data_IF_234856027159
#
_entry.id   IF_234856027159
#
_cell.length_a   1.000
_cell.length_b   1.000
_cell.length_c   1.000
_cell.angle_alpha   90.00
_cell.angle_beta   90.00
_cell.angle_gamma   90.00
#
_symmetry.space_group_name_H-M   'P 1'
#
loop_
_entity.id
_entity.type
_entity.pdbx_description
1 polymer ?
#
# COMPACT_ATOMS: atom_id res chain seq x y z
N UNK A 1 -14.16 37.47 -25.59
CA UNK A 1 -14.15 36.20 -26.19
C UNK A 1 -13.15 35.44 -26.24
N UNK A 2 -12.76 34.48 -24.63
CA UNK A 2 -12.18 33.19 -24.46
C UNK A 2 -12.57 32.49 -24.43
N UNK A 3 -12.06 31.43 -26.04
CA UNK A 3 -12.53 30.22 -26.20
C UNK A 3 -11.95 28.85 -24.78
N UNK A 4 -12.91 28.59 -24.01
CA UNK A 4 -12.42 27.29 -22.98
C UNK A 4 -12.74 26.30 -23.78
N UNK A 5 -11.80 25.38 -23.94
CA UNK A 5 -11.81 24.24 -24.67
C UNK A 5 -11.88 22.84 -23.54
N UNK A 6 -13.17 22.69 -23.50
CA UNK A 6 -13.18 21.64 -22.50
C UNK A 6 -13.12 20.29 -23.29
N UNK A 7 -12.08 19.67 -22.42
CA UNK A 7 -11.38 18.40 -23.17
C UNK A 7 -12.55 17.33 -22.25
N UNK A 8 -13.52 16.67 -23.08
CA UNK A 8 -14.44 15.44 -22.54
C UNK A 8 -13.56 14.53 -23.07
N UNK A 9 -12.87 13.87 -22.12
CA UNK A 9 -12.45 12.39 -21.98
C UNK A 9 -13.55 11.20 -21.90
N UNK A 10 -13.82 10.52 -23.33
CA UNK A 10 -14.66 9.81 -23.61
C UNK A 10 -13.50 8.77 -22.98
N UNK A 11 -14.42 7.91 -22.27
CA UNK A 11 -13.86 6.39 -21.58
C UNK A 11 -14.60 5.56 -22.64
N UNK A 12 -13.63 5.05 -23.48
CA UNK A 12 -14.42 3.96 -24.52
C UNK A 12 -14.74 2.54 -23.52
N UNK A 13 -15.61 2.32 -23.39
CA UNK A 13 -16.29 0.43 -23.02
C UNK A 13 -15.57 -0.34 -23.86
N UNK A 14 -14.23 -0.63 -23.72
CA UNK A 14 -13.92 -1.78 -24.31
C UNK A 14 -14.87 -3.11 -24.35
N UNK A 15 -15.00 -3.53 -25.62
CA UNK A 15 -15.97 -4.90 -25.67
C UNK A 15 -14.88 -6.00 -26.18
N UNK A 16 -14.76 -6.83 -25.06
CA UNK A 16 -13.77 -8.34 -25.50
C UNK A 16 -14.34 -8.58 -26.85
N UNK A 17 -13.70 -8.47 -27.54
CA UNK A 17 -13.76 -10.06 -28.67
C UNK A 17 -12.97 -11.12 -28.46
N UNK A 18 -13.16 -12.19 -27.81
CA UNK A 18 -12.83 -13.38 -28.00
C UNK A 18 -11.89 -13.92 -28.85
N UNK A 19 -10.62 -14.46 -28.59
CA UNK A 19 -10.00 -15.39 -29.65
C UNK A 19 -9.32 -16.25 -28.50
N UNK A 20 -9.50 -17.32 -29.29
CA UNK A 20 -9.37 -18.68 -29.25
C UNK A 20 -7.60 -19.03 -28.60
N UNK A 21 -7.94 -19.94 -27.46
CA UNK A 21 -6.59 -20.81 -27.49
C UNK A 21 -6.20 -21.81 -28.48
N UNK A 22 -4.90 -21.71 -28.90
CA UNK A 22 -4.20 -22.80 -29.82
C UNK A 22 -3.17 -23.56 -28.25
N UNK A 23 -3.57 -24.90 -28.30
CA UNK A 23 -3.19 -25.65 -27.61
C UNK A 23 -1.83 -26.39 -28.25
N UNK A 24 -1.09 -26.23 -27.89
CA UNK A 24 0.46 -26.79 -27.84
C UNK A 24 0.75 -27.59 -26.70
N UNK A 25 0.77 -28.81 -26.78
CA UNK A 25 1.57 -29.70 -25.76
C UNK A 25 2.96 -29.95 -25.74
N UNK A 26 3.64 -30.16 -23.91
CA UNK A 26 5.06 -30.47 -24.53
C UNK A 26 4.92 -30.74 -22.97
N UNK A 27 5.74 -32.40 -23.39
CA UNK A 27 5.63 -33.06 -22.54
C UNK A 27 6.93 -33.36 -21.67
N UNK A 28 7.41 -33.23 -20.20
CA UNK A 28 7.63 -34.26 -19.07
C UNK A 28 9.37 -33.45 -18.70
N UNK A 29 9.46 -33.07 -18.09
CA UNK A 29 10.54 -33.06 -17.26
C UNK A 29 11.13 -32.72 -15.52
N UNK A 30 11.12 -33.94 -14.76
CA UNK A 30 11.39 -34.23 -13.23
C UNK A 30 12.86 -33.65 -13.30
N UNK A 31 12.97 -32.83 -12.45
CA UNK A 31 14.20 -32.59 -12.25
C UNK A 31 14.60 -31.43 -10.85
N UNK A 32 14.64 -32.67 -9.87
CA UNK A 32 14.87 -31.73 -8.40
C UNK A 32 16.04 -31.15 -8.42
N UNK A 33 15.89 -30.17 -7.97
CA UNK A 33 17.43 -29.37 -7.43
C UNK A 33 17.33 -28.68 -6.02
N UNK A 34 17.73 -29.56 -5.11
CA UNK A 34 17.97 -28.46 -4.18
C UNK A 34 19.23 -27.80 -3.92
N UNK A 35 18.84 -26.41 -3.58
CA UNK A 35 19.45 -25.29 -3.76
C UNK A 35 20.22 -24.79 -2.72
N UNK A 36 20.64 -25.37 -2.10
CA UNK A 36 21.99 -24.84 -1.23
C UNK A 36 22.51 -23.90 -1.69
N UNK A 37 21.91 -22.61 -1.38
CA UNK A 37 22.68 -21.23 -1.81
C UNK A 37 23.05 -20.58 -0.47
N UNK A 38 23.96 -20.96 0.06
CA UNK A 38 25.05 -19.91 0.72
C UNK A 38 25.84 -18.76 0.21
N UNK A 39 25.78 -18.11 0.37
CA UNK A 39 26.12 -16.45 -0.57
C UNK A 39 27.61 -16.33 0.77
N UNK A 40 28.44 -16.90 0.31
CA UNK A 40 29.63 -16.28 1.37
C UNK A 40 29.91 -14.94 0.84
N UNK A 41 29.69 -14.49 1.45
CA UNK A 41 30.18 -12.75 1.37
C UNK A 41 31.80 -12.26 2.08
N UNK A 42 32.74 -11.63 0.62
CA UNK A 42 33.57 -11.63 1.27
C UNK A 42 34.03 -10.34 1.93
N UNK A 43 35.01 -10.82 3.00
CA UNK A 43 35.80 -9.65 3.75
C UNK A 43 35.45 -7.99 3.87
N UNK A 44 35.00 -7.99 4.70
CA UNK A 44 35.60 -6.32 5.19
C UNK A 44 35.85 -5.91 6.58
N UNK A 45 37.00 -5.36 6.90
CA UNK A 45 37.51 -5.17 8.46
C UNK A 45 36.80 -4.50 9.34
N UNK A 46 37.45 -5.90 10.37
CA UNK A 46 37.10 -5.53 11.89
C UNK A 46 35.76 -4.64 12.13
N UNK A 47 34.70 -5.22 12.09
CA UNK A 47 33.73 -5.10 12.98
C UNK A 47 33.73 -5.75 14.53
N UNK A 48 33.16 -5.30 15.48
CA UNK A 48 32.64 -6.29 16.63
C UNK A 48 31.96 -7.38 15.87
N UNK A 49 31.69 -8.35 16.84
CA UNK A 49 30.97 -9.38 16.83
C UNK A 49 29.53 -9.38 16.51
N UNK A 50 28.83 -9.60 15.63
CA UNK A 50 27.35 -8.92 15.44
C UNK A 50 26.28 -9.60 16.90
N UNK A 51 27.05 -10.91 17.37
CA UNK A 51 26.61 -11.41 18.07
C UNK A 51 27.35 -11.85 18.79
N UNK A 52 27.05 -12.21 20.49
CA UNK A 52 27.87 -13.09 21.83
C UNK A 52 26.80 -14.04 22.38
N UNK A 53 25.72 -13.93 22.22
CA UNK A 53 24.79 -15.07 22.70
C UNK A 53 24.04 -15.26 21.67
N UNK A 54 22.80 -16.20 21.73
CA UNK A 54 21.59 -16.36 20.78
C UNK A 54 20.35 -15.22 21.18
N UNK A 55 20.31 -14.38 22.36
CA UNK A 55 19.59 -13.05 22.23
C UNK A 55 19.66 -12.32 21.43
N UNK A 56 20.93 -12.48 21.26
CA UNK A 56 21.69 -11.18 20.57
C UNK A 56 21.33 -11.12 18.98
N UNK A 57 21.05 -13.00 18.76
CA UNK A 57 20.36 -13.25 17.28
C UNK A 57 18.61 -12.69 17.12
N UNK A 58 17.63 -12.43 17.98
CA UNK A 58 16.73 -12.77 18.11
C UNK A 58 16.18 -11.68 16.77
N UNK A 59 15.20 -12.88 16.01
CA UNK A 59 14.92 -11.80 14.55
C UNK A 59 13.20 -11.89 14.89
N UNK A 60 13.07 -12.03 15.59
CA UNK A 60 11.01 -11.99 16.57
C UNK A 60 10.43 -12.57 15.64
N UNK A 61 10.97 -13.86 15.27
CA UNK A 61 10.55 -14.88 13.75
C UNK A 61 9.99 -15.91 14.71
N UNK A 62 9.12 -16.26 15.26
CA UNK A 62 9.01 -17.75 16.03
C UNK A 62 9.31 -18.75 15.28
N UNK A 63 9.40 -18.22 13.80
CA UNK A 63 9.51 -19.96 12.96
C UNK A 63 11.17 -19.73 12.32
N UNK A 64 11.65 -19.34 12.93
CA UNK A 64 13.40 -19.75 13.06
C UNK A 64 13.86 -20.01 14.46
N UNK A 65 14.67 -20.65 14.20
CA UNK A 65 15.98 -21.09 15.12
C UNK A 65 16.90 -19.79 15.16
N UNK A 66 17.24 -19.20 16.30
CA UNK A 66 17.97 -18.02 16.30
C UNK A 66 19.43 -18.63 16.99
N UNK A 67 20.52 -18.80 15.99
CA UNK A 67 21.85 -19.56 16.00
C UNK A 67 22.73 -18.29 15.91
N UNK A 68 23.88 -17.90 16.82
CA UNK A 68 24.93 -17.46 17.16
C UNK A 68 25.89 -17.94 17.04
N UNK A 69 26.63 -17.84 15.90
CA UNK A 69 27.82 -18.42 15.61
C UNK A 69 28.96 -17.93 16.22
N UNK A 70 29.43 -18.49 17.41
CA UNK A 70 30.81 -17.74 18.41
C UNK A 70 32.20 -17.63 17.35
N UNK A 71 32.25 -18.66 16.55
CA UNK A 71 33.20 -19.00 15.94
C UNK A 71 33.36 -17.72 14.95
N UNK A 72 32.35 -16.97 13.89
CA UNK A 72 32.37 -16.02 13.25
C UNK A 72 31.75 -14.84 14.04
N UNK A 73 31.12 -14.49 14.86
CA UNK A 73 30.15 -14.01 15.24
C UNK A 73 28.75 -13.72 14.93
N UNK A 74 28.37 -14.11 13.81
CA UNK A 74 27.19 -14.01 13.00
C UNK A 74 26.23 -14.61 13.25
N UNK A 75 25.30 -14.24 13.10
CA UNK A 75 23.88 -14.61 13.54
C UNK A 75 23.43 -15.67 12.45
N UNK A 76 22.87 -16.78 12.59
CA UNK A 76 22.42 -18.00 11.75
C UNK A 76 21.10 -18.20 12.05
N UNK A 77 19.97 -18.47 11.07
CA UNK A 77 18.98 -18.29 11.25
C UNK A 77 18.50 -19.40 10.76
N UNK A 78 17.37 -20.59 11.05
CA UNK A 78 17.36 -21.78 10.50
C UNK A 78 15.46 -22.02 10.33
N UNK A 79 14.66 -22.10 9.45
CA UNK A 79 13.61 -22.15 9.57
C UNK A 79 13.40 -23.83 10.52
N UNK A 80 12.11 -23.38 11.52
CA UNK A 80 11.71 -24.71 12.38
C UNK A 80 10.84 -25.64 11.52
N UNK A 81 10.79 -26.72 11.94
CA UNK A 81 10.02 -27.81 10.89
C UNK A 81 8.92 -27.30 10.88
N UNK A 82 8.01 -27.90 9.80
CA UNK A 82 7.24 -27.32 8.93
C UNK A 82 5.87 -27.80 10.30
N UNK A 83 4.66 -26.93 10.39
CA UNK A 83 3.52 -27.26 11.21
C UNK A 83 4.05 -26.96 12.83
N UNK A 84 5.12 -26.64 12.77
CA UNK A 84 5.59 -26.18 14.65
C UNK A 84 4.75 -24.77 14.43
N UNK A 85 3.92 -25.10 15.75
CA UNK A 85 3.04 -23.96 16.26
C UNK A 85 3.47 -22.81 16.60
N UNK A 86 3.27 -21.19 15.91
CA UNK A 86 3.81 -20.53 16.03
C UNK A 86 2.15 -19.36 16.39
N UNK A 87 2.41 -18.22 16.41
CA UNK A 87 1.12 -17.00 16.47
C UNK A 87 0.51 -17.09 18.18
N UNK A 88 1.06 -17.88 19.14
CA UNK A 88 0.29 -18.44 20.02
C UNK A 88 -0.55 -19.48 20.27
N UNK A 89 0.09 -20.41 19.33
CA UNK A 89 -0.60 -21.83 18.38
C UNK A 89 -2.23 -21.11 17.50
N UNK A 90 -1.78 -20.01 17.16
CA UNK A 90 -2.83 -19.55 15.60
C UNK A 90 -2.89 -20.04 14.59
N UNK A 91 -1.28 -20.27 14.25
CA UNK A 91 -0.42 -20.87 12.92
C UNK A 91 0.31 -21.71 13.30
N UNK A 92 1.09 -22.38 12.28
CA UNK A 92 1.90 -23.48 11.17
C UNK A 92 3.22 -22.42 10.93
N UNK A 93 4.29 -23.22 11.23
CA UNK A 93 5.52 -22.43 10.73
C UNK A 93 5.41 -23.36 9.67
N UNK A 94 5.71 -23.08 8.08
CA UNK A 94 6.13 -23.19 6.98
C UNK A 94 6.92 -22.67 6.26
N UNK A 95 8.20 -23.22 6.32
CA UNK A 95 9.36 -22.78 5.18
C UNK A 95 9.96 -21.25 5.98
N UNK A 96 10.06 -21.85 7.19
CA UNK A 96 10.40 -20.49 8.24
C UNK A 96 9.48 -19.30 8.40
N UNK A 97 8.24 -19.22 7.88
CA UNK A 97 7.51 -18.00 7.80
C UNK A 97 6.10 -18.64 8.47
N UNK A 98 5.64 -18.00 9.74
CA UNK A 98 4.57 -17.93 10.42
C UNK A 98 3.08 -18.17 9.55
N UNK A 99 2.14 -19.17 9.43
CA UNK A 99 1.05 -19.13 8.79
C UNK A 99 -0.22 -19.33 9.71
N UNK A 100 -1.09 -18.59 9.45
CA UNK A 100 -2.18 -18.20 10.41
C UNK A 100 -3.13 -19.32 10.21
N UNK A 101 -3.93 -19.57 11.35
CA UNK A 101 -5.32 -20.09 11.06
C UNK A 101 -6.06 -19.67 10.17
N UNK A 102 -6.68 -20.35 9.32
CA UNK A 102 -7.69 -19.63 8.49
C UNK A 102 -8.89 -18.60 9.67
N UNK A 103 -8.96 -17.42 8.99
CA UNK A 103 -9.45 -16.14 9.44
C UNK A 103 -11.29 -16.55 9.16
N UNK A 104 -12.30 -16.83 9.93
CA UNK A 104 -13.44 -16.87 9.31
C UNK A 104 -13.82 -14.46 9.23
N UNK A 105 -14.93 -14.24 8.39
CA UNK A 105 -15.18 -13.09 8.74
C UNK A 105 -16.70 -12.73 8.12
N UNK A 106 -17.06 -12.57 9.30
CA UNK A 106 -18.65 -12.52 9.04
C UNK A 106 -18.89 -10.58 8.79
N UNK A 107 -19.93 -10.63 7.29
CA UNK A 107 -19.91 -8.89 6.53
C UNK A 107 -21.43 -9.19 7.21
N UNK A 108 -21.44 -7.70 7.52
CA UNK A 108 -22.61 -7.12 7.55
C UNK A 108 -23.65 -6.47 6.89
N UNK A 109 -24.71 -5.86 6.82
CA UNK A 109 -25.05 -4.83 6.01
C UNK A 109 -23.96 -3.53 5.82
N UNK A 110 -24.45 -3.29 4.02
CA UNK A 110 -23.83 -2.25 3.99
C UNK A 110 -24.69 -0.68 4.12
N UNK A 111 -23.72 0.29 4.30
CA UNK A 111 -24.32 1.80 4.43
C UNK A 111 -23.43 3.03 3.99
N UNK A 112 -24.13 3.73 3.12
CA UNK A 112 -24.00 4.68 2.39
C UNK A 112 -23.19 5.61 3.92
N UNK A 113 -21.63 6.53 3.50
CA UNK A 113 -21.58 7.30 4.16
C UNK A 113 -21.52 8.38 3.38
N UNK A 114 -21.11 8.23 1.80
CA UNK A 114 -20.83 9.49 0.89
C UNK A 114 -21.73 9.09 -0.03
N UNK A 115 -22.84 9.62 -0.44
CA UNK A 115 -23.47 9.23 -2.13
C UNK A 115 -23.15 10.50 -2.56
N UNK A 116 -22.21 10.40 -3.66
CA UNK A 116 -21.59 11.17 -4.78
C UNK A 116 -22.98 11.93 -5.11
N UNK A 117 -24.11 11.56 -5.53
CA UNK A 117 -25.44 12.17 -6.33
C UNK A 117 -25.80 13.36 -5.03
N UNK A 118 -25.56 13.00 -4.11
CA UNK A 118 -26.05 14.34 -3.32
C UNK A 118 -24.98 14.98 -2.12
N UNK A 119 -24.20 14.47 -2.03
CA UNK A 119 -23.19 15.22 -0.85
C UNK A 119 -21.82 15.55 -1.84
N UNK A 120 -21.58 15.16 -3.31
CA UNK A 120 -19.95 15.95 -3.65
C UNK A 120 -20.53 17.35 -3.94
N UNK A 121 -19.17 18.05 -3.50
CA UNK A 121 -18.72 19.47 -3.63
C UNK A 121 -18.85 19.52 -5.41
N UNK A 122 -18.04 19.22 -6.21
CA UNK A 122 -17.93 18.86 -7.95
C UNK A 122 -18.20 17.47 -8.48
N UNK A 123 -18.31 17.22 -9.45
CA UNK A 123 -17.71 16.75 -10.49
C UNK A 123 -17.19 15.37 -10.35
N UNK A 124 -15.67 16.27 -9.74
CA UNK A 124 -14.78 14.80 -9.26
C UNK A 124 -14.66 14.73 -8.08
N UNK A 125 -15.26 15.40 -7.44
CA UNK A 125 -15.40 15.02 -5.61
C UNK A 125 -16.14 13.37 -5.66
N UNK A 126 -15.01 12.60 -5.76
CA UNK A 126 -15.17 11.46 -5.89
C UNK A 126 -14.14 10.26 -4.89
N UNK A 127 -14.64 9.42 -4.38
CA UNK A 127 -13.90 8.54 -2.89
C UNK A 127 -13.06 7.53 -4.22
N UNK A 128 -11.95 8.19 -4.16
CA UNK A 128 -10.86 7.56 -5.22
C UNK A 128 -9.59 7.06 -4.60
N UNK A 129 -9.58 7.17 -2.94
CA UNK A 129 -8.76 6.37 -2.40
C UNK A 129 -9.15 5.53 -0.99
N UNK A 130 -8.38 5.02 -0.35
CA UNK A 130 -8.82 4.07 0.75
C UNK A 130 -9.20 4.98 1.67
N UNK A 131 -10.33 5.12 2.46
CA UNK A 131 -11.01 5.69 3.20
C UNK A 131 -9.64 5.84 4.85
N UNK A 132 -9.75 6.91 4.99
CA UNK A 132 -8.43 7.14 6.65
C UNK A 132 -9.49 8.18 7.39
N UNK A 133 -9.67 8.07 9.17
CA UNK A 133 -9.96 8.45 9.37
C UNK A 133 -9.02 8.94 10.69
N UNK A 134 -9.19 10.45 11.05
CA UNK A 134 -8.40 10.78 12.05
C UNK A 134 -9.08 11.49 12.85
N UNK A 135 -8.76 11.44 14.30
CA UNK A 135 -9.21 12.56 15.31
C UNK A 135 -8.82 13.67 15.92
N UNK A 136 -9.60 14.66 15.14
CA UNK A 136 -8.83 16.31 15.51
C UNK A 136 -8.57 16.39 16.96
N UNK A 137 -8.37 17.92 17.00
CA UNK A 137 -7.62 18.23 18.50
C UNK A 137 -9.11 18.31 19.79
N UNK A 138 -10.28 18.44 18.96
CA UNK A 138 -11.21 18.88 20.21
C UNK A 138 -12.24 17.53 19.63
N UNK A 139 -11.75 16.33 19.44
CA UNK A 139 -12.90 15.25 19.02
C UNK A 139 -13.62 14.94 17.75
N UNK A 140 -13.50 16.06 16.85
CA UNK A 140 -14.08 15.82 15.82
C UNK A 140 -13.35 14.18 14.85
N UNK A 141 -14.04 13.89 13.55
CA UNK A 141 -13.19 13.35 12.88
C UNK A 141 -13.21 14.00 11.57
N UNK A 142 -12.03 13.81 11.21
CA UNK A 142 -11.69 14.05 9.65
C UNK A 142 -11.64 12.85 8.94
N UNK A 143 -12.37 12.73 8.14
CA UNK A 143 -12.45 11.60 6.47
C UNK A 143 -11.79 11.98 5.88
N UNK A 144 -10.74 10.85 4.96
CA UNK A 144 -10.26 11.33 3.79
C UNK A 144 -10.91 9.78 2.98
N UNK A 145 -11.63 10.44 1.89
CA UNK A 145 -11.51 9.43 0.66
C UNK A 145 -11.80 10.13 -0.40
N UNK A 146 -10.78 10.53 -1.09
CA UNK A 146 -10.55 12.15 -1.51
C UNK A 146 -10.16 11.46 -3.65
N UNK A 147 -9.89 12.83 -3.97
CA UNK A 147 -9.75 12.92 -5.76
C UNK A 147 -8.58 13.71 -5.95
N UNK A 148 -8.15 13.50 -6.51
CA UNK A 148 -6.36 14.72 -7.24
C UNK A 148 -6.57 15.69 -7.25
N UNK A 149 -7.79 16.29 -7.93
CA UNK A 149 -8.02 17.60 -8.00
C UNK A 149 -8.11 18.38 -7.05
N UNK A 150 -8.90 18.13 -6.34
CA UNK A 150 -9.51 18.85 -5.26
C UNK A 150 -9.74 17.81 -4.01
N UNK A 151 -8.74 18.01 -3.29
CA UNK A 151 -8.78 17.11 -2.17
C UNK A 151 -9.58 17.94 -1.01
N UNK A 152 -11.53 17.51 -1.07
CA UNK A 152 -12.38 17.65 -0.35
C UNK A 152 -12.59 17.07 1.25
N UNK A 153 -12.11 17.09 1.91
CA UNK A 153 -12.20 16.17 3.44
C UNK A 153 -13.53 16.45 3.61
N UNK A 154 -14.12 15.09 4.52
CA UNK A 154 -15.53 15.51 5.33
C UNK A 154 -15.23 15.52 6.99
N UNK A 155 -15.50 15.97 7.67
CA UNK A 155 -16.18 16.06 9.19
C UNK A 155 -16.94 15.89 9.47
N UNK A 156 -17.12 15.53 11.01
CA UNK A 156 -18.25 15.10 11.69
C UNK A 156 -18.10 14.83 13.42
N UNK A 157 -19.11 14.83 14.05
CA UNK A 157 -19.03 14.51 15.53
C UNK A 157 -18.97 12.79 15.64
N UNK A 158 -19.14 11.94 14.81
CA UNK A 158 -19.23 11.11 14.83
C UNK A 158 -18.72 9.66 13.38
N UNK A 159 -19.27 8.71 13.50
CA UNK A 159 -18.82 8.06 11.67
C UNK A 159 -20.60 7.98 11.81
N UNK A 160 -21.36 8.63 11.68
CA UNK A 160 -22.44 8.98 11.27
C UNK A 160 -23.13 10.08 10.58
N UNK A 161 -22.57 11.25 11.00
CA UNK A 161 -22.73 12.54 10.54
C UNK A 161 -21.63 13.65 10.00
N UNK A 162 -20.94 12.24 8.73
CA UNK A 162 -19.94 13.83 7.92
C UNK A 162 -20.04 14.18 7.02
N UNK A 163 -19.80 15.39 7.12
CA UNK A 163 -20.11 16.56 5.94
C UNK A 163 -19.01 17.14 5.38
N UNK A 164 -18.80 17.72 4.43
CA UNK A 164 -17.74 18.62 3.42
C UNK A 164 -18.39 20.10 3.40
N UNK A 165 -17.09 21.13 3.76
CA UNK A 165 -17.15 22.27 3.56
C UNK A 165 -17.35 22.71 2.02
N UNK A 166 -16.79 21.79 1.54
CA UNK A 166 -16.26 22.24 -0.13
C UNK A 166 -15.43 22.59 0.37
N UNK A 167 -14.02 23.07 1.05
CA UNK A 167 -13.14 23.51 0.78
C UNK A 167 -12.12 22.87 0.48
N UNK A 168 -11.34 22.70 -0.69
CA UNK A 168 -9.82 21.60 -0.64
C UNK A 168 -8.65 22.23 0.34
N UNK A 169 -8.72 20.44 0.93
CA UNK A 169 -7.59 20.90 1.83
C UNK A 169 -5.71 20.69 1.06
N UNK A 170 -6.17 20.21 0.19
CA UNK A 170 -5.17 20.11 -0.67
C UNK A 170 -5.59 20.85 -2.30
N UNK A 171 -5.11 21.58 -3.47
CA UNK A 171 -5.26 21.64 -4.73
C UNK A 171 -4.07 21.05 -5.37
N UNK A 172 -4.19 20.45 -6.16
CA UNK A 172 -3.22 19.65 -7.24
C UNK A 172 -2.67 20.86 -7.71
N UNK A 173 -0.95 20.86 -8.25
CA UNK A 173 -0.72 21.83 -8.44
C UNK A 173 -0.64 21.21 -10.22
N UNK A 174 -0.53 20.26 -10.42
CA UNK A 174 -0.80 19.81 -12.00
C UNK A 174 0.57 20.30 -12.86
N UNK A 175 1.82 20.08 -12.13
CA UNK A 175 3.15 20.84 -12.88
C UNK A 175 3.02 19.79 -13.97
N UNK A 176 3.90 20.07 -15.16
CA UNK A 176 3.64 19.17 -17.04
C UNK A 176 4.62 18.34 -16.46
N UNK A 177 5.90 18.28 -15.45
CA UNK A 177 7.28 17.71 -15.64
C UNK A 177 6.96 16.60 -14.56
N UNK A 178 7.34 15.36 -14.36
CA UNK A 178 7.66 14.15 -13.85
C UNK A 178 8.48 14.50 -12.87
N UNK A 179 9.83 15.39 -12.90
CA UNK A 179 10.47 15.76 -11.78
C UNK A 179 9.80 16.80 -10.83
N UNK A 180 8.99 17.60 -11.64
CA UNK A 180 7.86 18.28 -9.99
C UNK A 180 7.62 17.44 -9.24
N UNK A 181 7.07 16.04 -9.07
CA UNK A 181 6.74 16.00 -8.04
C UNK A 181 5.22 16.33 -7.58
N UNK A 182 4.68 17.25 -8.24
CA UNK A 182 3.77 17.83 -8.02
C UNK A 182 2.70 18.19 -9.41
N UNK A 183 2.27 16.42 -9.72
CA UNK A 183 1.11 16.67 -10.73
C UNK A 183 -0.44 15.74 -10.15
N UNK A 184 -0.67 14.90 -10.16
CA UNK A 184 -2.22 14.72 -9.70
C UNK A 184 -1.55 14.14 -8.22
N UNK A 185 -2.37 15.02 -6.95
CA UNK A 185 -2.07 14.63 -5.95
C UNK A 185 -2.89 14.46 -4.74
N UNK A 186 -3.05 12.92 -4.57
CA UNK A 186 -4.28 12.60 -3.27
C UNK A 186 -3.15 12.72 -2.09
N UNK A 187 -3.83 12.89 -0.75
CA UNK A 187 -3.39 13.46 0.24
C UNK A 187 -3.94 11.56 0.57
N UNK A 188 -2.79 10.68 1.05
CA UNK A 188 -3.65 9.39 0.79
C UNK A 188 -3.52 8.80 2.29
N UNK A 189 -2.52 9.46 3.32
CA UNK A 189 -2.07 8.54 3.73
C UNK A 189 -1.65 9.33 5.14
N UNK A 190 -2.57 10.22 6.15
CA UNK A 190 -2.61 11.08 7.09
C UNK A 190 -2.27 10.65 8.10
N UNK A 191 -1.65 11.31 8.82
CA UNK A 191 -1.18 10.35 10.31
C UNK A 191 -0.98 11.62 11.48
N UNK A 192 -1.91 12.10 12.19
CA UNK A 192 -1.97 12.56 13.11
C UNK A 192 -0.85 12.66 14.62
N UNK A 193 0.33 13.30 14.69
CA UNK A 193 1.38 13.14 15.90
C UNK A 193 1.63 14.81 16.73
N UNK A 194 0.39 14.22 18.02
CA UNK A 194 0.35 15.66 18.74
C UNK A 194 -0.40 16.48 18.02
N UNK A 195 -0.37 17.83 18.00
CA UNK A 195 -1.36 19.06 16.75
C UNK A 195 -0.43 19.12 15.69
N UNK A 196 0.66 18.62 15.43
CA UNK A 196 0.94 18.31 13.62
C UNK A 196 -0.19 17.37 12.92
N UNK A 197 -0.09 17.31 12.16
CA UNK A 197 -0.75 16.36 10.62
C UNK A 197 0.30 15.80 9.51
N UNK A 198 0.65 14.92 9.23
CA UNK A 198 1.41 14.38 8.36
C UNK A 198 0.69 13.89 7.46
N UNK A 199 0.91 13.82 6.24
CA UNK A 199 0.53 13.10 4.99
C UNK A 199 1.22 12.59 4.24
N UNK A 200 1.09 11.48 3.47
CA UNK A 200 1.82 10.78 2.41
C UNK A 200 0.82 10.88 1.23
N UNK A 201 1.43 11.78 0.36
CA UNK A 201 0.69 12.10 -0.90
C UNK A 201 1.09 10.87 -2.23
N UNK A 202 -0.28 9.95 -2.83
CA UNK A 202 -0.02 9.76 -3.77
C UNK A 202 -0.26 10.41 -4.78
N UNK A 203 1.23 10.64 -5.58
CA UNK A 203 1.42 11.79 -6.98
C UNK A 203 1.83 10.78 -8.34
N UNK A 204 1.03 11.48 -9.38
CA UNK A 204 1.02 10.63 -10.77
C UNK A 204 1.30 11.51 -11.93
N UNK A 205 2.08 11.11 -12.16
CA UNK A 205 2.60 11.86 -13.26
C UNK A 205 1.54 11.34 -14.48
N UNK A 206 1.07 12.22 -15.47
CA UNK A 206 0.56 11.48 -16.92
C UNK A 206 0.66 12.15 -17.57
N UNK A 207 1.92 11.57 -18.63
CA UNK A 207 2.63 11.95 -19.61
C UNK A 207 1.35 12.74 -21.30
N UNK A 208 1.36 13.61 -21.70
CA UNK A 208 0.16 13.31 -22.70
C UNK A 208 1.27 12.74 -24.22
N UNK A 209 2.62 12.66 -24.29
CA UNK A 209 3.54 12.27 -25.31
C UNK A 209 5.09 11.67 -24.13
N UNK A 210 5.52 10.97 -25.54
CA UNK A 210 5.27 10.59 -26.89
C UNK A 210 4.20 9.31 -26.57
N UNK A 211 3.56 8.90 -28.25
CA UNK A 211 2.87 7.77 -28.04
C UNK A 211 3.34 6.66 -27.52
N UNK A 212 3.24 5.64 -26.79
CA UNK A 212 1.48 5.36 -26.51
C UNK A 212 0.57 6.07 -25.24
N UNK A 213 1.40 6.91 -24.60
CA UNK A 213 1.06 7.69 -23.32
C UNK A 213 0.37 8.83 -24.73
N UNK A 214 -1.00 9.31 -23.64
CA UNK A 214 -2.48 10.16 -23.76
C UNK A 214 -2.77 10.74 -23.08
N UNK A 215 -1.92 11.19 -21.56
CA UNK A 215 -2.12 11.59 -20.66
C UNK A 215 -3.22 10.64 -19.83
N UNK A 216 -3.39 9.63 -20.07
CA UNK A 216 -4.80 8.71 -19.16
C UNK A 216 -3.95 7.13 -18.74
N UNK A 217 -2.99 6.65 -19.84
CA UNK A 217 -2.39 4.83 -20.17
C UNK A 217 -1.14 5.09 -19.64
N UNK A 218 -0.29 6.47 -19.53
CA UNK A 218 1.15 5.91 -18.50
C UNK A 218 1.06 6.88 -17.58
N UNK A 219 1.51 6.18 -16.04
CA UNK A 219 1.57 6.69 -15.34
C UNK A 219 2.57 6.74 -14.19
N UNK A 220 3.40 7.06 -14.09
CA UNK A 220 4.42 7.86 -13.33
C UNK A 220 4.44 8.14 -11.79
N UNK A 221 4.56 7.37 -10.84
CA UNK A 221 4.12 7.12 -9.69
C UNK A 221 5.35 7.76 -8.72
N UNK A 222 4.84 8.35 -7.58
CA UNK A 222 5.67 8.76 -6.78
C UNK A 222 5.11 8.79 -5.16
N UNK A 223 5.95 9.08 -4.45
CA UNK A 223 4.62 9.38 -3.09
C UNK A 223 5.83 10.39 -2.73
N UNK A 224 5.30 11.64 -2.28
CA UNK A 224 5.38 12.50 -1.26
C UNK A 224 4.93 12.91 -0.03
N UNK A 225 5.09 14.03 0.60
CA UNK A 225 4.61 14.51 2.16
C UNK A 225 4.26 16.05 1.53
N UNK A 226 3.01 16.16 2.81
CA UNK A 226 2.40 17.13 3.47
C UNK A 226 2.32 17.59 4.96
N UNK A 227 2.15 18.74 5.14
CA UNK A 227 2.23 19.11 6.34
C UNK A 227 1.08 19.90 6.47
N UNK A 228 -0.01 19.76 7.90
CA UNK A 228 -0.96 20.74 8.27
C UNK A 228 -0.62 20.99 9.76
N UNK A 229 -1.21 22.16 10.13
CA UNK A 229 -0.70 22.77 11.65
C UNK A 229 -2.06 23.40 11.82
N UNK A 230 -3.26 23.45 11.11
CA UNK A 230 -4.70 23.99 11.10
C UNK A 230 -5.63 23.24 11.39
N UNK A 231 -5.17 22.29 11.55
CA UNK A 231 -6.42 20.29 12.33
C UNK A 231 -6.70 20.17 10.58
N UNK A 232 -5.76 19.83 9.32
CA UNK A 232 -6.12 19.34 8.32
C UNK A 232 -7.23 19.96 7.56
N UNK A 233 -7.86 21.52 8.14
CA UNK A 233 -8.15 22.49 7.00
C UNK A 233 -7.48 22.67 5.66
N UNK A 234 -5.80 23.01 5.72
CA UNK A 234 -4.73 23.08 4.92
C UNK A 234 -3.64 22.31 5.43
N UNK A 235 -2.98 21.67 3.69
CA UNK A 235 -1.81 21.09 3.74
C UNK A 235 -0.53 21.94 2.63
N UNK A 236 0.02 21.69 3.41
CA UNK A 236 1.44 23.14 3.61
C UNK A 236 2.82 21.87 2.76
N UNK A 237 2.91 21.87 1.39
CA UNK A 237 4.31 20.73 0.85
C UNK A 237 5.69 21.61 1.13
N UNK A 238 6.84 20.82 1.82
CA UNK A 238 8.16 21.90 1.58
C UNK A 238 8.23 21.50 0.07
N UNK A 239 9.46 22.92 0.06
CA UNK A 239 9.16 23.14 -1.76
C UNK A 239 10.21 22.31 -2.33
N UNK A 240 10.41 21.65 -3.32
CA UNK A 240 10.80 20.79 -4.03
C UNK A 240 12.22 20.49 -3.79
N UNK A 241 13.37 19.81 -3.95
CA UNK A 241 12.42 17.99 -3.95
C UNK A 241 12.30 17.90 -2.35
N UNK A 242 12.29 18.93 -1.63
CA UNK A 242 12.16 18.42 -0.18
C UNK A 242 11.16 17.51 0.39
N UNK A 243 10.13 17.67 -0.23
CA UNK A 243 8.83 17.22 -0.05
C UNK A 243 8.85 15.18 -0.62
N UNK A 244 9.70 14.80 -1.11
CA UNK A 244 10.09 13.65 -1.60
C UNK A 244 10.25 12.50 -0.93
N UNK A 245 9.38 11.30 -0.90
CA UNK A 245 9.36 10.20 0.40
C UNK A 245 10.03 9.18 -0.51
N UNK A 246 9.46 9.22 -1.79
CA UNK A 246 9.55 7.62 -2.47
C UNK A 246 9.22 7.95 -3.55
N UNK A 247 10.29 8.39 -4.25
CA UNK A 247 10.17 8.63 -5.52
C UNK A 247 10.80 7.59 -6.77
N UNK A 248 10.18 7.51 -8.02
CA UNK A 248 10.57 6.44 -8.76
C UNK A 248 11.50 6.04 -9.01
N UNK A 249 12.33 5.15 -9.06
CA UNK A 249 13.87 4.66 -9.39
C UNK A 249 14.56 5.29 -9.94
N UNK A 250 13.96 5.34 -11.27
CA UNK A 250 14.04 5.90 -12.30
C UNK A 250 13.62 7.30 -12.75
N UNK A 251 14.32 8.12 -13.83
CA UNK A 251 13.78 9.13 -14.31
C UNK A 251 12.51 8.62 -15.20
N UNK A 252 11.71 9.46 -15.79
CA UNK A 252 10.33 9.33 -16.40
C UNK A 252 10.96 8.71 -17.96
N UNK A 253 10.99 7.98 -18.20
CA UNK A 253 10.90 7.31 -20.25
C UNK A 253 9.60 6.55 -20.52
N UNK A 254 9.69 6.96 -21.44
CA UNK A 254 8.17 6.71 -22.62
C UNK A 254 8.48 4.84 -22.41
N UNK A 255 7.52 3.96 -22.23
CA UNK A 255 7.56 2.96 -22.63
C UNK A 255 8.23 2.54 -23.70
N UNK A 256 8.83 1.39 -24.36
CA UNK A 256 9.27 0.63 -25.73
C UNK A 256 8.60 0.95 -26.83
N UNK A 257 8.95 1.16 -27.64
CA UNK A 257 7.95 1.02 -28.48
C UNK A 257 7.20 -0.42 -29.04
N UNK A 258 7.70 -1.22 -28.53
CA UNK A 258 7.23 -3.09 -28.82
C UNK A 258 6.51 -3.28 -27.35
N UNK A 259 6.46 -2.16 -26.44
CA UNK A 259 5.23 -2.07 -24.80
C UNK A 259 4.38 -3.01 -25.51
N UNK A 260 3.88 -4.25 -24.68
CA UNK A 260 2.73 -4.44 -25.30
C UNK A 260 1.70 -3.39 -25.07
N UNK A 261 0.52 -3.19 -25.78
CA UNK A 261 -0.23 -3.11 -25.89
C UNK A 261 -2.03 -3.03 -24.62
N UNK A 262 -0.68 -2.74 -23.71
CA UNK A 262 -1.77 -3.37 -22.49
C UNK A 262 -2.25 -1.80 -22.32
N UNK A 263 -3.45 -1.43 -21.42
CA UNK A 263 -4.18 -0.76 -21.66
C UNK A 263 -3.75 0.35 -20.34
N UNK A 264 -2.24 -0.03 -19.61
CA UNK A 264 -2.01 1.44 -19.41
C UNK A 264 -0.54 0.89 -18.58
N UNK A 265 0.34 1.98 -18.43
CA UNK A 265 1.97 1.46 -18.23
C UNK A 265 2.00 2.48 -17.17
N UNK A 266 1.99 1.52 -16.02
CA UNK A 266 1.91 2.12 -14.57
C UNK A 266 3.34 1.78 -14.09
N UNK A 267 4.41 2.89 -13.55
CA UNK A 267 5.84 2.52 -12.86
C UNK A 267 5.70 3.16 -11.73
N UNK A 268 6.69 3.07 -10.93
CA UNK A 268 7.19 3.48 -9.37
C UNK A 268 6.42 3.11 -8.54
N UNK A 269 6.45 3.98 -7.24
CA UNK A 269 5.73 3.60 -6.00
C UNK A 269 4.49 4.24 -6.07
N UNK A 270 3.16 3.89 -5.30
CA UNK A 270 2.06 3.94 -5.32
C UNK A 270 1.41 3.45 -4.40
N UNK A 271 0.17 4.01 -3.89
CA UNK A 271 -1.00 3.37 -2.95
C UNK A 271 0.10 3.72 -1.65
N UNK A 272 -0.16 4.54 -0.86
CA UNK A 272 0.96 3.98 0.49
C UNK A 272 -0.54 3.17 1.48
N UNK A 273 -0.18 2.36 2.75
CA UNK A 273 -0.80 1.72 2.96
C UNK A 273 -1.68 3.13 4.00
N UNK A 274 -1.98 3.27 5.37
CA UNK A 274 -2.13 3.52 6.47
C UNK A 274 -1.01 3.58 7.01
N UNK A 275 -0.62 4.85 7.79
CA UNK A 275 0.40 4.86 9.07
C UNK A 275 0.25 4.00 10.09
N UNK A 276 1.21 3.24 10.67
CA UNK A 276 1.21 2.59 11.83
C UNK A 276 2.24 3.13 12.64
N UNK A 277 2.64 3.18 13.82
CA UNK A 277 3.37 3.13 15.23
C UNK A 277 3.61 1.82 15.64
N UNK A 278 5.11 1.07 14.92
CA UNK A 278 5.09 -0.25 14.92
C UNK A 278 6.68 -0.70 16.35
N UNK A 279 7.20 -1.33 15.51
CA UNK A 279 8.28 -2.08 16.23
C UNK A 279 9.63 -0.49 16.75
N UNK A 280 10.08 -0.65 17.88
CA UNK A 280 11.30 0.18 18.09
C UNK A 280 10.81 1.67 17.93
N UNK A 281 9.74 2.16 17.92
CA UNK A 281 9.06 3.11 17.79
C UNK A 281 8.82 4.31 16.22
N UNK A 282 9.27 3.38 15.63
CA UNK A 282 8.66 3.64 14.15
C UNK A 282 8.20 3.33 13.67
N UNK A 283 7.17 4.84 12.52
CA UNK A 283 6.43 4.74 11.79
C UNK A 283 6.85 4.33 10.51
N UNK A 284 5.89 3.26 9.90
CA UNK A 284 5.79 2.00 9.35
C UNK A 284 4.43 2.49 8.18
N UNK A 285 4.90 2.07 6.96
CA UNK A 285 4.17 2.17 5.51
C UNK A 285 4.24 1.55 4.61
N UNK A 286 3.64 0.70 3.87
CA UNK A 286 3.58 -0.33 2.77
C UNK A 286 3.19 0.39 1.88
N UNK A 287 4.33 0.40 0.38
CA UNK A 287 3.88 1.02 -1.07
C UNK A 287 3.41 0.04 -2.15
N UNK A 288 2.52 0.05 -3.10
CA UNK A 288 2.92 -0.93 -4.07
C UNK A 288 4.06 -0.27 -5.12
N UNK A 289 4.68 -1.53 -5.29
CA UNK A 289 5.67 -1.14 -6.59
C UNK A 289 5.31 -1.51 -7.49
N UNK A 290 5.40 -0.91 -8.82
CA UNK A 290 5.30 -1.31 -10.19
C UNK A 290 6.58 -0.84 -10.86
N UNK A 291 7.50 -1.96 -11.29
CA UNK A 291 8.78 -1.43 -12.45
C UNK A 291 8.31 -2.48 -13.55
N UNK A 292 8.60 -2.15 -14.78
CA UNK A 292 8.88 -2.57 -15.86
C UNK A 292 10.41 -2.87 -16.09
N UNK A 293 11.00 -3.94 -15.70
CA UNK A 293 12.27 -4.51 -15.60
C UNK A 293 12.45 -5.50 -16.61
N UNK A 294 13.69 -6.06 -16.56
CA UNK A 294 13.76 -7.37 -17.67
C UNK A 294 12.61 -8.54 -17.20
N UNK A 295 12.60 -8.89 -15.32
CA UNK A 295 11.19 -9.03 -14.95
C UNK A 295 10.60 -8.13 -14.12
N UNK A 296 8.97 -8.46 -14.42
CA UNK A 296 8.09 -7.11 -14.40
C UNK A 296 8.27 -7.51 -12.78
N UNK A 297 8.17 -6.71 -11.90
CA UNK A 297 7.95 -6.14 -10.35
C UNK A 297 6.73 -5.34 -10.55
N UNK A 298 6.32 -6.45 -9.75
CA UNK A 298 4.45 -5.89 -8.71
C UNK A 298 4.49 -6.57 -7.56
N UNK A 299 4.08 -5.70 -6.38
CA UNK A 299 3.94 -6.26 -5.20
C UNK A 299 4.06 -5.27 -4.48
N UNK A 300 3.78 -5.77 -2.84
CA UNK A 300 3.76 -4.87 -1.66
C UNK A 300 5.17 -4.84 -1.36
N UNK A 301 5.61 -3.82 -0.69
CA UNK A 301 6.30 -2.87 -0.01
C UNK A 301 6.46 -2.00 1.21
N UNK A 302 7.65 -2.60 2.52
CA UNK A 302 7.42 -1.90 3.40
C UNK A 302 8.47 -0.47 3.87
N UNK A 303 8.41 0.74 4.16
CA UNK A 303 9.39 1.38 4.58
C UNK A 303 8.87 2.26 5.93
N UNK A 304 10.09 2.56 6.82
CA UNK A 304 9.61 3.18 8.21
C UNK A 304 10.63 4.40 8.59
N UNK A 305 10.12 5.60 9.43
CA UNK A 305 10.79 6.36 9.36
C UNK A 305 10.84 6.88 11.25
N UNK A 306 11.68 7.01 11.89
CA UNK A 306 11.09 7.62 13.23
C UNK A 306 10.86 8.74 13.59
N UNK A 307 11.43 9.90 12.33
CA UNK A 307 10.18 11.44 11.84
C UNK A 307 9.60 11.27 10.97
N UNK A 308 8.23 11.69 11.35
CA UNK A 308 7.24 11.89 10.12
C UNK A 308 7.68 13.67 9.56
N UNK A 309 8.47 14.65 10.05
CA UNK A 309 8.53 15.24 9.64
C UNK A 309 9.65 15.77 8.66
N UNK A 310 10.50 14.60 8.28
CA UNK A 310 11.85 14.66 7.82
C UNK A 310 11.22 13.53 6.50
N UNK A 311 11.27 13.68 5.31
CA UNK A 311 10.44 13.33 3.98
C UNK A 311 12.13 12.12 3.72
N UNK A 312 13.00 12.91 4.00
CA UNK A 312 14.09 12.03 3.32
C UNK A 312 14.86 10.77 4.85
N UNK A 313 13.97 10.86 6.11
CA UNK A 313 14.41 9.91 6.86
C UNK A 313 13.99 8.65 6.16
N UNK A 314 12.45 8.47 5.61
CA UNK A 314 12.24 6.83 5.38
C UNK A 314 13.49 5.80 4.59
N UNK A 315 13.52 5.00 4.88
CA UNK A 315 14.10 3.98 4.65
C UNK A 315 13.21 2.78 4.19
N UNK A 316 13.31 2.19 3.14
CA UNK A 316 12.99 1.04 2.69
C UNK A 316 13.62 -0.26 3.01
N UNK A 317 12.88 -0.95 3.40
CA UNK A 317 13.28 -2.79 3.08
C UNK A 317 13.82 -3.09 1.95
N UNK A 318 15.23 -3.72 1.91
CA UNK A 318 16.05 -3.86 0.82
C UNK A 318 16.05 -5.43 1.03
N UNK A 319 15.99 -6.15 1.87
CA UNK A 319 15.82 -7.68 1.40
C UNK A 319 16.42 -8.26 2.64
N UNK A 320 17.28 -7.51 3.28
CA UNK A 320 18.12 -7.91 4.33
C UNK A 320 17.99 -6.75 5.71
N UNK A 321 17.57 -5.51 5.44
CA UNK A 321 17.27 -4.31 6.70
C UNK A 321 16.69 -2.98 6.14
N UNK A 322 16.06 -2.52 6.68
CA UNK A 322 15.64 -1.22 6.56
C UNK A 322 16.65 -0.26 6.16
N UNK A 323 17.93 -0.26 4.81
CA UNK A 323 18.91 0.42 4.67
C UNK A 323 18.76 0.65 3.70
N UNK A 324 17.62 1.10 2.73
CA UNK A 324 17.31 1.88 1.49
C UNK A 324 17.00 2.98 1.30
N UNK A 325 17.33 3.81 0.96
CA UNK A 325 17.04 5.74 1.48
C UNK A 325 16.78 6.30 -0.20
N UNK A 326 15.56 6.22 -0.65
CA UNK A 326 14.70 6.26 -1.78
C UNK A 326 14.94 7.52 -1.91
N UNK A 327 15.91 7.82 -2.98
CA UNK A 327 16.57 9.06 -3.29
C UNK A 327 16.15 9.63 -5.12
N UNK A 328 15.49 10.83 -4.94
CA UNK A 328 15.23 11.52 -6.28
C UNK A 328 16.12 11.06 -7.53
N UNK A 329 16.32 9.82 -8.45
CA UNK A 329 17.24 10.00 -9.91
C UNK A 329 17.15 11.39 -10.03
N UNK A 330 16.24 12.52 -10.79
CA UNK A 330 16.31 13.68 -10.85
C UNK A 330 17.22 14.66 -10.55
N UNK A 331 17.43 14.02 -8.78
CA UNK A 331 18.82 14.67 -8.03
C UNK A 331 20.00 14.38 -8.19
N UNK A 332 19.83 12.94 -8.01
CA UNK A 332 21.39 11.98 -8.07
C UNK A 332 22.02 12.12 -9.38
N UNK A 333 20.97 12.09 -10.02
CA UNK A 333 21.64 11.84 -11.76
C UNK A 333 22.09 10.25 -11.58
N UNK A 334 21.37 9.16 -11.33
CA UNK A 334 21.89 8.02 -10.98
C UNK A 334 20.45 7.68 -10.46
N UNK A 335 20.16 6.13 -11.17
CA UNK A 335 19.20 5.25 -10.54
C UNK A 335 19.20 5.26 -9.55
N UNK A 336 17.94 5.05 -8.65
CA UNK A 336 17.78 4.73 -6.97
C UNK A 336 17.76 3.90 -7.15
N UNK A 337 18.24 2.58 -5.97
CA UNK A 337 17.65 1.59 -5.05
C UNK A 337 16.27 1.01 -5.02
N UNK A 338 15.93 -0.16 -5.06
CA UNK A 338 14.63 -0.45 -5.60
C UNK A 338 13.81 -1.19 -4.01
N UNK A 339 13.46 -1.07 -3.55
CA UNK A 339 12.60 -1.90 -2.33
C UNK A 339 12.55 -3.17 -2.58
N UNK A 340 12.41 -3.98 -1.45
CA UNK A 340 12.65 -5.41 -1.71
C UNK A 340 10.86 -5.79 -1.84
N UNK A 341 10.57 -6.61 -2.60
CA UNK A 341 8.94 -7.43 -2.18
C UNK A 341 8.93 -8.34 -1.06
N UNK A 342 7.94 -7.81 -0.37
CA UNK A 342 7.79 -8.45 0.62
C UNK A 342 7.20 -9.88 0.52
N UNK A 343 7.58 -10.97 1.23
CA UNK A 343 7.40 -12.23 1.14
C UNK A 343 6.16 -13.20 1.50
N UNK A 344 5.37 -14.02 1.17
CA UNK A 344 4.77 -15.27 1.77
C UNK A 344 5.44 -16.43 1.96
N UNK A 345 4.61 -17.18 2.72
CA UNK A 345 4.87 -18.92 2.35
C UNK A 345 5.18 -19.47 1.20
N UNK A 346 3.65 -19.39 0.49
CA UNK A 346 3.29 -19.49 -1.04
C UNK A 346 4.47 -18.45 -2.10
N UNK A 347 4.48 -17.49 -2.05
CA UNK A 347 4.68 -16.05 -3.11
C UNK A 347 5.14 -15.25 -2.53
N UNK A 348 4.44 -13.68 -2.89
CA UNK A 348 5.33 -12.43 -2.57
C UNK A 348 3.94 -11.91 -2.29
N UNK A 349 3.96 -10.68 -1.55
CA UNK A 349 2.84 -9.90 -0.54
C UNK A 349 2.31 -9.32 -2.06
N UNK A 350 0.80 -9.84 -2.77
CA UNK A 350 0.53 -8.73 -4.46
C UNK A 350 0.64 -7.63 -3.91
N UNK A 351 0.08 -7.20 -4.89
CA UNK A 351 -0.27 -5.30 -4.68
C UNK A 351 -1.66 -4.85 -3.50
N UNK A 352 -1.62 -5.86 -3.02
CA UNK A 352 -2.73 -5.37 -1.53
C UNK A 352 -1.98 -4.66 -0.81
N UNK A 353 -2.09 -3.49 -1.02
CA UNK A 353 -1.36 -2.52 0.12
C UNK A 353 -1.99 -1.25 0.53
N UNK A 354 -3.31 -1.59 0.31
CA UNK A 354 -4.17 -0.61 0.78
C UNK A 354 -4.83 -0.05 2.29
N UNK A 355 -4.70 -0.86 3.47
CA UNK A 355 -4.71 -1.00 4.19
C UNK A 355 -3.96 -1.29 5.81
N UNK A 356 -3.26 -0.81 6.59
CA UNK A 356 -2.94 -1.12 7.39
C UNK A 356 -2.88 -0.82 8.75
N UNK A 357 -3.03 -2.11 9.16
CA UNK A 357 -3.56 -1.74 10.98
C UNK A 357 -2.59 -2.44 12.01
N UNK A 358 -2.65 -2.37 13.45
CA UNK A 358 -2.49 -3.22 14.14
C UNK A 358 -3.70 -4.12 14.66
N UNK A 359 -4.19 -5.38 14.21
CA UNK A 359 -5.39 -5.57 15.08
C UNK A 359 -5.87 -6.26 16.62
N UNK A 360 -5.76 -5.95 17.63
CA UNK A 360 -5.51 -5.59 19.02
C UNK A 360 -6.28 -7.17 19.13
N UNK A 361 -7.29 -7.40 18.49
CA UNK A 361 -8.02 -9.26 18.88
C UNK A 361 -6.61 -10.22 18.47
N UNK A 362 -6.34 -10.06 17.23
CA UNK A 362 -5.48 -10.63 16.56
C UNK A 362 -4.12 -11.01 16.99
N UNK A 363 -3.43 -9.81 17.47
CA UNK A 363 -2.34 -9.29 17.96
C UNK A 363 -1.19 -9.36 17.14
N UNK A 364 -2.00 -9.21 16.22
CA UNK A 364 -0.88 -8.73 14.47
C UNK A 364 -1.26 -7.60 13.92
N UNK A 365 -0.27 -7.62 13.10
CA UNK A 365 -0.67 -6.64 11.73
C UNK A 365 -1.51 -7.46 10.65
N UNK A 366 -2.38 -6.09 10.04
CA UNK A 366 -3.27 -7.17 8.74
C UNK A 366 -3.18 -5.85 8.41
N UNK A 367 -2.69 -6.07 6.69
CA UNK A 367 -2.98 -6.03 5.59
C UNK A 367 -3.77 -6.23 4.68
N UNK A 368 -4.76 -5.23 4.38
CA UNK A 368 -6.14 -5.31 3.30
C UNK A 368 -5.63 -4.34 2.09
N UNK A 369 -6.30 -4.92 0.92
CA UNK A 369 -6.25 -4.56 -0.33
C UNK A 369 -7.01 -5.12 -1.39
N UNK A 370 -6.92 -4.86 -2.76
CA UNK A 370 -7.64 -5.44 -3.73
C UNK A 370 -7.20 -6.37 -4.89
N UNK A 371 -7.13 -7.03 -4.97
CA UNK A 371 -6.72 -7.72 -6.07
C UNK A 371 -7.91 -7.89 -7.26
N UNK A 372 -7.70 -6.81 -8.18
CA UNK A 372 -8.58 -6.60 -9.34
C UNK A 372 -8.54 -8.18 -10.13
N UNK A 373 -7.23 -8.29 -10.64
CA UNK A 373 -7.29 -9.70 -11.81
C UNK A 373 -6.84 -10.58 -10.97
N UNK A 374 -6.61 -12.21 -11.13
CA UNK A 374 -6.34 -13.04 -10.33
C UNK A 374 -6.37 -14.39 -11.29
N UNK A 375 -4.92 -14.08 -11.34
CA UNK A 375 -4.92 -15.85 -12.44
C UNK A 375 -4.26 -16.46 -11.36
N UNK A 376 -4.26 -16.66 -10.04
CA UNK A 376 -3.41 -17.44 -9.28
C UNK A 376 -4.95 -18.13 -7.44
N UNK A 377 -5.60 -16.87 -7.69
CA UNK A 377 -6.45 -17.78 -6.68
C UNK A 377 -8.25 -17.94 -7.20
N UNK A 378 -8.30 -17.01 -8.63
CA UNK A 378 -9.49 -17.65 -9.11
C UNK A 378 -10.71 -16.51 -8.60
N UNK A 379 -10.24 -15.68 -7.82
CA UNK A 379 -11.47 -14.77 -7.11
C UNK A 379 -10.81 -13.43 -7.20
N UNK A 380 -11.79 -12.44 -7.55
CA UNK A 380 -11.43 -11.08 -7.24
C UNK A 380 -12.21 -10.61 -6.16
N UNK A 381 -11.64 -9.51 -5.26
CA UNK A 381 -12.27 -9.08 -4.15
C UNK A 381 -10.51 -8.48 -3.36
N UNK A 382 -11.40 -8.10 -2.43
CA UNK A 382 -10.83 -7.66 -0.69
C UNK A 382 -10.03 -9.03 0.12
N UNK A 383 -9.08 -8.82 -0.23
CA UNK A 383 -7.71 -10.05 0.71
C UNK A 383 -7.16 -9.19 1.77
N UNK A 384 -6.46 -9.99 2.70
CA UNK A 384 -5.81 -9.69 4.11
C UNK A 384 -4.70 -10.26 3.62
N UNK A 385 -3.49 -10.28 4.61
CA UNK A 385 -2.47 -10.83 5.10
C UNK A 385 -2.35 -10.34 6.67
N UNK A 386 -1.84 -11.19 7.36
CA UNK A 386 -1.07 -11.05 8.68
C UNK A 386 -0.30 -10.86 8.67
N UNK A 387 0.85 -10.21 9.82
CA UNK A 387 2.29 -10.07 10.04
C UNK A 387 2.48 -10.14 11.64
N UNK A 388 3.72 -10.34 12.58
CA UNK A 388 4.20 -10.20 13.29
C UNK A 388 5.21 -8.55 13.79
N UNK A 389 5.73 -8.66 12.30
CA UNK A 389 7.06 -7.82 12.23
C UNK A 389 6.80 -6.76 11.34
N UNK A 390 5.85 -6.78 10.17
CA UNK A 390 5.58 -6.26 9.40
C UNK A 390 6.54 -6.68 7.88
N UNK A 391 7.18 -7.24 7.79
CA UNK A 391 8.71 -7.74 7.11
C UNK A 391 8.22 -9.17 6.65
N UNK A 392 7.68 -10.05 7.32
CA UNK A 392 7.28 -11.54 7.35
C UNK A 392 5.47 -11.54 7.06
N UNK A 393 4.84 -12.20 6.29
CA UNK A 393 2.97 -12.30 6.05
C UNK A 393 2.90 -13.44 6.04
N UNK A 394 1.94 -13.63 6.47
CA UNK A 394 1.15 -15.28 5.99
C UNK A 394 0.83 -14.86 4.74
N UNK A 395 0.14 -16.05 4.21
CA UNK A 395 -0.86 -16.16 3.07
C UNK A 395 -1.76 -14.99 2.79
N UNK A 396 -2.32 -14.75 2.00
CA UNK A 396 -3.26 -14.07 2.07
C UNK A 396 -4.43 -14.64 1.87
N UNK A 397 -5.88 -14.47 2.42
CA UNK A 397 -7.45 -14.86 2.52
C UNK A 397 -8.22 -14.04 1.93
N UNK A 398 -9.08 -14.27 1.30
CA UNK A 398 -10.40 -13.72 0.84
C UNK A 398 -10.76 -12.95 1.89
N UNK A 399 -11.37 -11.75 2.30
CA UNK A 399 -12.16 -10.77 2.71
C UNK A 399 -13.05 -10.95 2.30
N UNK A 400 -13.71 -10.10 1.07
CA UNK A 400 -15.10 -10.10 0.37
C UNK A 400 -14.48 -9.78 -1.39
N UNK A 401 -15.72 -10.94 -1.42
CA UNK A 401 -15.94 -10.76 -2.62
C UNK A 401 -16.16 -9.40 -3.71
N UNK A 402 -15.60 -9.05 -4.97
CA UNK A 402 -16.19 -8.25 -6.18
C UNK A 402 -16.12 -9.21 -7.31
N UNK A 403 -16.29 -8.23 -8.39
CA UNK A 403 -16.60 -8.89 -9.66
C UNK A 403 -15.08 -9.10 -10.19
N UNK A 404 -15.23 -9.76 -11.29
CA UNK A 404 -14.02 -9.95 -11.86
C UNK A 404 -13.69 -9.27 -13.34
N UNK A 405 -12.83 -8.88 -13.86
CA UNK A 405 -12.44 -8.02 -13.47
C UNK A 405 -12.93 -6.85 -12.23
N UNK A 406 -12.33 -6.35 -11.09
CA UNK A 406 -13.13 -5.78 -10.27
C UNK A 406 -13.52 -4.12 -11.04
N UNK A 407 -14.28 -4.20 -11.34
CA UNK A 407 -15.13 -2.97 -11.33
C UNK A 407 -16.12 -2.38 -11.05
N UNK A 408 -16.73 -2.53 -9.62
CA UNK A 408 -17.82 -2.50 -9.20
C UNK A 408 -17.14 -2.12 -7.14
N UNK A 409 -16.00 -2.43 -6.78
CA UNK A 409 -15.38 -2.30 -5.97
C UNK A 409 -14.21 -1.73 -5.53
N UNK A 410 -13.56 -1.09 -5.18
CA UNK A 410 -12.03 -0.45 -4.69
C UNK A 410 -11.91 0.19 -3.74
N UNK A 411 -10.61 0.73 -3.41
CA UNK A 411 -10.03 1.26 -1.95
C UNK A 411 -10.36 0.27 -0.68
N UNK A 412 -10.26 -0.72 -0.53
CA UNK A 412 -10.69 -1.44 0.88
C UNK A 412 -9.56 -0.97 2.13
N UNK A 413 -10.92 -0.28 3.51
CA UNK A 413 -9.56 0.16 4.25
C UNK A 413 -10.40 -0.68 5.57
N UNK A 414 -9.36 -0.99 6.48
CA UNK A 414 -10.25 -1.36 8.19
C UNK A 414 -10.11 0.10 9.12
N UNK A 415 -11.24 0.28 9.54
CA UNK A 415 -11.58 1.07 10.64
C UNK A 415 -12.48 1.18 11.97
N UNK A 416 -12.42 0.80 12.81
CA UNK A 416 -12.51 0.55 13.94
C UNK A 416 -13.48 1.36 14.77
N UNK A 417 -14.55 2.00 15.03
CA UNK A 417 -15.32 3.32 15.45
C UNK A 417 -15.10 3.22 17.03
N UNK A 418 -14.32 1.74 17.36
CA UNK A 418 -14.27 1.79 19.21
C UNK A 418 -12.83 1.99 19.24
N UNK A 419 -12.11 2.14 18.44
CA UNK A 419 -10.73 2.40 18.26
C UNK A 419 -10.71 3.75 19.25
N UNK A 420 -9.76 4.06 20.29
CA UNK A 420 -9.58 5.09 21.33
C UNK A 420 -8.19 6.15 20.47
N UNK A 421 -7.43 5.41 19.54
CA UNK A 421 -6.21 6.11 19.35
C UNK A 421 -6.89 7.08 18.29
N UNK A 422 -5.93 8.38 18.07
CA UNK A 422 -5.94 9.72 16.70
C UNK A 422 -5.96 8.84 15.61
N UNK A 423 -5.34 8.02 15.63
CA UNK A 423 -5.45 7.75 14.00
C UNK A 423 -6.06 6.28 13.61
N UNK A 424 -6.93 5.90 14.30
CA UNK A 424 -7.77 4.55 13.92
C UNK A 424 -6.77 3.64 13.55
N UNK A 425 -5.43 3.07 14.37
CA UNK A 425 -4.68 2.17 13.63
C UNK A 425 -4.56 0.94 14.64
N UNK A 426 -5.90 0.60 15.26
CA UNK A 426 -5.12 -0.68 16.13
C UNK A 426 -6.73 -0.81 16.34
N UNK A 427 -7.49 -1.52 15.10
CA UNK A 427 -8.96 -2.20 15.64
C UNK A 427 -9.06 -3.47 16.08
N UNK A 428 -9.81 -3.47 17.02
CA UNK A 428 -10.53 -4.96 17.33
C UNK A 428 -11.07 -6.30 16.52
N UNK A 429 -11.96 -6.65 17.25
CA UNK A 429 -12.50 -7.93 16.80
C UNK A 429 -13.44 -7.01 15.74
N UNK A 430 -14.40 -5.96 16.05
CA UNK A 430 -15.30 -5.96 15.27
C UNK A 430 -15.41 -4.47 14.73
N UNK A 431 -14.01 -4.31 13.80
CA UNK A 431 -13.94 -3.33 12.71
C UNK A 431 -15.28 -2.83 11.34
N UNK A 432 -14.87 -2.07 10.75
CA UNK A 432 -15.76 -1.81 9.68
C UNK A 432 -15.15 -2.02 8.44
N UNK A 433 -15.29 -2.37 7.14
CA UNK A 433 -14.50 -2.05 6.30
C UNK A 433 -15.12 -1.23 5.29
N UNK A 434 -14.42 -0.33 5.04
CA UNK A 434 -14.65 0.92 4.09
C UNK A 434 -14.12 0.63 2.69
N UNK A 435 -15.06 0.88 1.85
CA UNK A 435 -14.37 0.91 0.26
C UNK A 435 -15.52 1.91 -0.51
N UNK A 436 -14.70 1.80 -1.63
CA UNK A 436 -15.61 2.60 -2.88
C UNK A 436 -16.10 1.90 -3.67
N UNK A 437 -17.67 2.01 -3.42
CA UNK A 437 -18.73 1.38 -4.90
C UNK A 437 -18.72 2.26 -5.84
N UNK A 438 -18.39 1.61 -6.93
CA UNK A 438 -18.67 1.81 -8.25
C UNK A 438 -19.79 1.86 -9.10
N UNK A 439 -20.63 2.71 -9.52
CA UNK A 439 -22.03 2.46 -10.00
C UNK A 439 -21.68 2.55 -11.63
N UNK A 440 -22.91 2.43 -12.66
CA UNK A 440 -22.60 2.78 -14.04
C UNK A 440 -22.06 3.87 -14.60
N UNK A 441 -22.16 5.16 -14.61
CA UNK A 441 -21.36 6.42 -15.01
C UNK A 441 -20.56 6.26 -13.56
N UNK A 442 -18.89 6.73 -14.39
CA UNK A 442 -17.94 6.37 -13.71
C UNK A 442 -16.95 7.13 -12.63
N UNK A 443 -17.72 8.39 -12.69
CA UNK A 443 -17.99 9.03 -12.06
C UNK A 443 -18.97 9.15 -10.55
N UNK A 444 -19.77 8.72 -10.71
CA UNK A 444 -20.39 8.03 -9.52
C UNK A 444 -20.48 6.73 -8.91
N UNK A 445 -19.67 7.50 -7.96
CA UNK A 445 -18.76 6.04 -6.87
C UNK A 445 -19.08 7.02 -5.49
N UNK A 446 -19.83 5.86 -4.36
CA UNK A 446 -19.88 6.04 -3.46
C UNK A 446 -19.27 5.81 -2.24
N UNK A 447 -18.73 5.97 -1.17
CA UNK A 447 -18.07 5.64 -0.09
C UNK A 447 -18.92 4.87 0.74
N UNK A 448 -18.59 3.46 0.85
CA UNK A 448 -19.83 2.36 1.77
C UNK A 448 -19.00 2.00 2.68
N UNK A 449 -19.70 1.18 3.93
CA UNK A 449 -19.07 0.86 4.81
C UNK A 449 -19.68 -0.48 4.94
N UNK A 450 -19.04 -1.73 5.66
CA UNK A 450 -20.01 -2.54 6.29
C UNK A 450 -19.49 -3.00 7.51
N UNK A 451 -20.14 -3.33 8.67
CA UNK A 451 -19.31 -3.96 10.08
C UNK A 451 -19.08 -5.45 9.87
N UNK A 452 -17.67 -5.69 10.35
CA UNK A 452 -17.15 -6.73 10.30
C UNK A 452 -17.14 -8.05 11.84
N UNK A 453 -17.04 -9.05 11.52
CA UNK A 453 -16.73 -9.73 12.74
C UNK A 453 -16.03 -10.70 12.30
N UNK A 454 -14.33 -10.51 13.03
CA UNK A 454 -13.43 -11.53 13.06
C UNK A 454 -13.48 -12.74 14.22
N UNK A 455 -13.58 -13.79 13.74
CA UNK A 455 -12.97 -14.94 14.35
C UNK A 455 -12.38 -16.12 13.77
N UNK A 456 -11.41 -16.22 14.92
CA UNK A 456 -10.34 -17.35 14.24
C UNK A 456 -10.89 -18.37 14.73
N UNK A 457 -10.82 -19.20 12.99
CA UNK A 457 -11.05 -20.80 13.75
C UNK A 457 -10.32 -22.09 14.12
N UNK A 458 -11.02 -22.94 15.13
CA UNK A 458 -9.97 -23.25 16.35
C UNK A 458 -9.88 -25.02 14.86
#
# INVERSE_FOLDING_TARGET
>A
MRYVLGLVSLFAVSLMLSMGCSERGGEGGSGGMAGTGGMAGTGGTGGMPECQGPDDCDDENECTENVCNLDNGMCEYTAVPDGTSCADGRGGCYGGLCNFVPLSVDIGAPEVVFDWTMDRCDEFDIPDSPARVVRAEHGELVLFAIHAYSNYLLRGPDFDTFESDCHPALQSANLPTAESYENNEWLWSPYREGTAWHVLIHNEFHPLEPPPCNGINCWYNSITHAVSTDDAYSFVKPGAPAHVVAPAPDVWMPPPPDFPPAPWYVTGYLNPSSIVLGPGGYYYALLRVVLYLEDWLDGACVMRTKTLDDPASWRAWDGSGFNLAMTSPYVTGTPAGVCAVLETPTGRVPSIADSLTYNTYLERYMLVGLLQYDWQYGVCGFYFALSSDLVHWSDIQLLMEASCPSTDKSYPSIIDHNDATTNFERPGRAPHLYYTQHHEYWLDRDLVRVPLTLTVEE
#
